data_IF_751169299055
#
_entry.id   IF_751169299055
#
_cell.length_a   1.000
_cell.length_b   1.000
_cell.length_c   1.000
_cell.angle_alpha   90.00
_cell.angle_beta   90.00
_cell.angle_gamma   90.00
#
_symmetry.space_group_name_H-M   'P 1'
#
loop_
_entity.id
_entity.type
_entity.pdbx_description
1 polymer ?
#
# COMPACT_ATOMS: atom_id res chain seq x y z
N UNK A 1 30.39 -10.50 -32.71
CA UNK A 1 29.46 -9.64 -33.22
C UNK A 1 28.04 -10.17 -32.24
N UNK A 2 27.79 -10.40 -31.00
CA UNK A 2 27.38 -9.17 -30.41
C UNK A 2 26.79 -8.14 -30.41
N UNK A 3 25.19 -9.08 -30.64
CA UNK A 3 24.38 -8.07 -29.62
C UNK A 3 22.81 -9.15 -28.44
N UNK A 4 23.32 -9.22 -27.57
CA UNK A 4 21.67 -9.96 -26.50
C UNK A 4 20.86 -9.04 -27.03
N UNK A 5 19.76 -9.25 -27.30
CA UNK A 5 18.27 -8.59 -27.21
C UNK A 5 17.63 -8.66 -25.78
N UNK A 6 17.55 -8.09 -25.58
CA UNK A 6 17.26 -7.47 -24.50
C UNK A 6 15.70 -7.98 -24.12
N UNK A 7 15.35 -8.42 -23.43
CA UNK A 7 14.33 -9.35 -22.98
C UNK A 7 13.53 -8.36 -21.68
N UNK A 8 12.37 -7.55 -22.15
CA UNK A 8 11.62 -6.72 -20.90
C UNK A 8 11.27 -7.73 -19.69
N UNK A 9 12.27 -7.43 -18.50
CA UNK A 9 12.23 -8.14 -16.93
C UNK A 9 10.59 -7.76 -16.39
N UNK A 10 9.61 -8.76 -17.26
CA UNK A 10 8.00 -8.31 -16.38
C UNK A 10 8.60 -8.08 -14.90
N UNK A 11 7.96 -6.71 -14.63
CA UNK A 11 7.91 -6.58 -12.93
C UNK A 11 7.54 -7.86 -12.11
N UNK A 12 8.47 -8.23 -11.71
CA UNK A 12 8.04 -9.47 -10.25
C UNK A 12 7.76 -8.48 -9.38
N UNK A 13 6.21 -8.89 -8.79
CA UNK A 13 5.43 -8.44 -8.06
C UNK A 13 5.47 -9.21 -6.50
N UNK A 14 7.01 -8.97 -6.20
CA UNK A 14 7.60 -9.59 -5.51
C UNK A 14 8.20 -8.29 -4.31
N UNK A 15 7.68 -7.26 -4.34
CA UNK A 15 8.49 -6.36 -3.45
C UNK A 15 7.28 -5.15 -3.93
N UNK A 16 6.50 -4.76 -2.66
CA UNK A 16 5.49 -3.35 -3.42
C UNK A 16 6.25 -2.62 -3.37
N UNK A 17 6.74 -1.99 -4.68
CA UNK A 17 7.50 -1.00 -5.18
C UNK A 17 6.97 0.37 -4.47
N UNK A 18 7.46 0.84 -3.25
CA UNK A 18 7.20 2.23 -2.95
C UNK A 18 6.95 3.49 -3.55
N UNK A 19 6.65 3.16 -4.97
CA UNK A 19 6.11 4.09 -6.21
C UNK A 19 4.48 3.81 -6.26
N UNK A 20 4.06 2.62 -5.94
CA UNK A 20 3.18 1.85 -5.81
C UNK A 20 2.06 2.22 -5.26
N UNK A 21 3.10 2.38 -3.48
CA UNK A 21 2.50 2.89 -2.18
C UNK A 21 1.78 4.22 -2.47
N UNK A 22 2.61 4.97 -3.35
CA UNK A 22 1.97 6.71 -3.26
C UNK A 22 1.17 6.76 -4.66
N UNK A 23 0.65 5.72 -4.88
CA UNK A 23 -0.61 5.55 -5.66
C UNK A 23 -1.82 5.36 -4.25
N UNK A 24 -1.33 4.88 -3.43
CA UNK A 24 -2.72 4.62 -2.46
C UNK A 24 -3.37 5.76 -1.73
N UNK A 25 -4.02 5.87 -2.27
CA UNK A 25 -4.93 7.00 -1.30
C UNK A 25 -5.94 6.51 -0.27
N UNK A 26 -5.85 7.19 0.73
CA UNK A 26 -7.18 7.18 1.58
C UNK A 26 -8.27 7.15 0.90
N UNK A 27 -9.54 6.16 1.25
CA UNK A 27 -10.72 5.95 0.61
C UNK A 27 -11.76 7.08 0.92
N UNK A 28 -11.68 7.30 1.87
CA UNK A 28 -12.43 8.91 2.82
C UNK A 28 -11.33 9.92 2.58
N UNK A 29 -10.08 10.28 2.76
CA UNK A 29 -10.13 11.68 2.57
C UNK A 29 -9.22 11.53 1.61
N UNK A 30 -8.79 10.86 0.54
CA UNK A 30 -7.95 11.40 -0.47
C UNK A 30 -6.83 11.15 -0.32
N UNK A 31 -6.14 11.59 0.69
CA UNK A 31 -4.76 11.75 1.33
C UNK A 31 -4.00 10.63 1.41
N UNK A 32 -2.61 10.80 1.79
CA UNK A 32 -1.62 9.72 1.67
C UNK A 32 -1.66 8.50 3.37
N UNK A 33 -1.68 7.98 2.68
CA UNK A 33 -1.72 7.01 3.72
C UNK A 33 0.06 6.20 3.96
N UNK A 34 0.18 6.19 5.88
CA UNK A 34 1.35 5.62 5.91
C UNK A 34 1.47 4.17 6.60
N UNK A 35 2.42 3.34 5.68
CA UNK A 35 2.52 2.12 6.20
C UNK A 35 3.59 1.69 6.76
N UNK A 36 2.54 1.27 8.14
CA UNK A 36 2.77 0.56 9.45
C UNK A 36 3.18 -0.71 9.31
N UNK A 37 4.45 -1.24 8.91
CA UNK A 37 4.99 -2.53 8.85
C UNK A 37 4.96 -2.96 10.11
N UNK A 38 4.92 -2.74 11.55
CA UNK A 38 5.24 -3.54 12.44
C UNK A 38 3.49 -4.18 12.69
N UNK A 39 2.97 -3.05 12.52
CA UNK A 39 1.35 -3.61 12.55
C UNK A 39 0.44 -4.62 11.31
N UNK A 40 1.00 -3.93 10.27
CA UNK A 40 1.10 -4.41 8.71
C UNK A 40 -0.84 -3.55 8.29
N UNK A 41 -0.33 -2.24 8.54
CA UNK A 41 -1.69 -1.74 8.49
C UNK A 41 -1.45 -0.35 7.75
N UNK A 42 -2.21 0.14 6.94
CA UNK A 42 -2.11 1.39 6.55
C UNK A 42 -2.62 2.45 6.81
N UNK A 43 -2.48 3.35 7.89
CA UNK A 43 -2.49 4.55 8.75
C UNK A 43 -3.18 5.91 8.02
N UNK A 44 -4.56 6.25 8.11
CA UNK A 44 -4.61 7.73 7.70
C UNK A 44 -4.49 8.17 9.04
N UNK A 45 -3.32 9.23 8.96
CA UNK A 45 -3.84 10.07 10.09
C UNK A 45 -5.14 11.19 9.95
N UNK A 46 -5.30 11.80 9.08
CA UNK A 46 -6.71 12.56 8.54
C UNK A 46 -7.88 11.64 8.99
N UNK A 47 -7.57 10.54 8.51
CA UNK A 47 -9.27 10.23 9.08
C UNK A 47 -9.16 9.29 10.40
N UNK A 48 -8.20 9.25 11.00
CA UNK A 48 -8.25 8.48 12.25
C UNK A 48 -8.43 7.00 12.41
N UNK A 49 -7.88 6.54 11.27
CA UNK A 49 -8.06 4.77 10.93
C UNK A 49 -6.77 4.18 10.25
N UNK A 50 -7.00 3.25 10.62
CA UNK A 50 -6.33 2.76 10.23
C UNK A 50 -6.62 1.23 9.27
N UNK A 51 -6.18 0.71 7.95
CA UNK A 51 -5.95 0.12 6.93
C UNK A 51 -5.89 -1.42 7.19
N UNK A 52 -6.19 -2.27 7.44
CA UNK A 52 -5.28 -4.32 7.76
C UNK A 52 -4.86 -4.43 6.22
N UNK A 53 -3.50 -4.76 6.25
CA UNK A 53 -3.37 -5.95 5.35
C UNK A 53 -3.10 -7.33 5.65
N UNK A 54 -4.23 -7.49 4.74
CA UNK A 54 -4.42 -9.53 5.22
C UNK A 54 -3.88 -9.87 3.40
N UNK A 55 -2.87 -10.71 3.89
CA UNK A 55 -2.00 -11.62 2.46
C UNK A 55 -1.41 -10.59 1.54
N UNK A 56 -1.12 -10.02 2.37
CA UNK A 56 -0.43 -8.98 1.00
C UNK A 56 -1.53 -7.85 0.57
N UNK A 57 -2.62 -7.69 0.84
CA UNK A 57 -4.09 -7.37 0.18
C UNK A 57 -4.36 -6.11 1.48
N UNK A 58 -4.38 -4.52 1.07
CA UNK A 58 -4.80 -4.18 1.80
C UNK A 58 -6.53 -4.09 2.01
N UNK A 59 -7.46 -4.53 2.97
CA UNK A 59 -8.65 -3.95 2.91
C UNK A 59 -8.96 -2.66 3.17
N UNK A 60 -8.97 -1.94 2.18
CA UNK A 60 -9.87 -0.34 2.37
C UNK A 60 -11.13 -0.09 2.45
N UNK A 61 -11.60 -1.23 3.65
CA UNK A 61 -13.07 -0.89 3.95
C UNK A 61 -13.15 0.30 5.07
N UNK A 62 -13.89 1.10 4.92
CA UNK A 62 -14.13 1.83 6.47
C UNK A 62 -14.94 1.02 7.49
N UNK A 63 -15.62 -0.09 7.68
CA UNK A 63 -15.86 -1.04 8.41
C UNK A 63 -15.44 -2.07 9.10
N UNK A 64 -13.70 -2.69 8.14
CA UNK A 64 -12.77 -3.09 8.76
C UNK A 64 -11.69 -2.26 9.03
N UNK A 65 -12.14 -1.26 9.24
CA UNK A 65 -10.83 0.10 9.21
C UNK A 65 -11.10 0.12 10.91
N UNK A 66 -9.77 -0.18 12.05
CA UNK A 66 -9.48 0.20 13.01
C UNK A 66 -9.49 1.44 13.35
N UNK A 67 -10.80 2.42 14.48
CA UNK A 67 -9.82 3.92 14.59
C UNK A 67 -8.59 3.81 15.53
N UNK A 68 -8.21 4.81 15.12
CA UNK A 68 -7.02 5.43 15.79
C UNK A 68 -7.46 6.15 17.01
N UNK A 69 -7.93 5.54 17.91
CA UNK A 69 -8.33 6.06 19.03
C UNK A 69 -7.22 6.71 19.97
N UNK A 70 -7.26 8.39 19.78
CA UNK A 70 -6.59 9.40 20.90
C UNK A 70 -6.58 8.69 22.33
#
# INVERSE_FOLDING_TARGET
MSTDTEKPARPRISEVDPKLLEILVCPVTRGRLEYDREANELISRSAGLAYPIREGVPIMLPEEARELGD
#
